data_IF_479453805175
#
_entry.id   IF_479453805175
#
_cell.length_a   1.000
_cell.length_b   1.000
_cell.length_c   1.000
_cell.angle_alpha   90.00
_cell.angle_beta   90.00
_cell.angle_gamma   90.00
#
_symmetry.space_group_name_H-M   'P 1'
#
loop_
_entity.id
_entity.type
_entity.pdbx_description
1 polymer ?
#
# COMPACT_ATOMS: atom_id res chain seq x y z
N UNK A 1 -8.90 -13.85 20.20
CA UNK A 1 -10.23 -14.25 19.19
C UNK A 1 -10.24 -12.89 18.65
N UNK A 2 -9.08 -13.22 17.14
CA UNK A 2 -9.10 -11.76 16.61
C UNK A 2 -9.65 -11.96 15.36
N UNK A 3 -9.92 -11.13 14.93
CA UNK A 3 -11.12 -11.17 13.66
C UNK A 3 -10.33 -11.57 12.65
N UNK A 4 -10.86 -12.82 11.52
CA UNK A 4 -9.77 -13.27 10.75
C UNK A 4 -9.96 -12.33 9.37
N UNK A 5 -8.93 -12.44 8.24
CA UNK A 5 -9.21 -11.90 7.20
C UNK A 5 -10.92 -12.33 6.34
N UNK A 6 -11.33 -11.27 6.14
CA UNK A 6 -12.98 -11.01 5.27
C UNK A 6 -13.29 -11.94 4.34
N UNK A 7 -12.09 -12.58 3.78
CA UNK A 7 -12.28 -13.82 3.07
C UNK A 7 -12.01 -14.96 3.03
N UNK A 8 -11.82 -15.58 4.66
CA UNK A 8 -11.57 -16.62 5.16
C UNK A 8 -12.37 -17.73 5.16
N UNK A 9 -12.55 -18.72 4.83
CA UNK A 9 -13.19 -19.59 5.32
C UNK A 9 -13.63 -20.41 6.24
N UNK A 10 -12.83 -20.22 7.43
CA UNK A 10 -12.87 -20.57 8.98
C UNK A 10 -13.66 -19.51 9.47
N UNK A 11 -13.63 -19.57 10.64
CA UNK A 11 -14.94 -18.70 11.67
C UNK A 11 -13.51 -17.72 12.91
N UNK A 12 -12.86 -19.18 12.87
CA UNK A 12 -11.49 -19.38 14.03
C UNK A 12 -10.60 -19.28 13.32
N UNK A 13 -9.37 -17.80 13.48
CA UNK A 13 -8.28 -18.06 13.20
C UNK A 13 -7.39 -17.78 14.58
N UNK A 14 -5.64 -18.37 14.61
CA UNK A 14 -5.20 -18.25 15.49
C UNK A 14 -3.55 -18.22 14.65
N UNK A 15 -2.73 -17.44 15.70
CA UNK A 15 -1.59 -17.00 14.94
C UNK A 15 -0.84 -18.18 16.26
N UNK A 16 0.41 -19.37 15.83
CA UNK A 16 0.74 -20.00 16.57
C UNK A 16 2.74 -19.31 17.07
N UNK A 17 2.98 -19.98 18.01
CA UNK A 17 4.43 -19.55 18.48
C UNK A 17 5.37 -20.62 18.56
N UNK A 18 4.77 -21.90 18.93
CA UNK A 18 5.00 -23.14 19.79
C UNK A 18 4.87 -24.20 18.62
N UNK A 19 6.14 -24.69 18.30
CA UNK A 19 5.21 -26.12 16.64
C UNK A 19 5.40 -27.17 18.40
N UNK A 20 5.69 -27.17 18.91
CA UNK A 20 5.80 -28.68 20.22
C UNK A 20 4.03 -28.50 20.11
N UNK A 21 3.31 -27.39 20.70
CA UNK A 21 1.84 -27.42 21.14
C UNK A 21 0.95 -27.38 19.95
N UNK A 22 1.27 -27.12 18.94
CA UNK A 22 0.50 -27.55 17.73
C UNK A 22 0.73 -29.04 17.14
N UNK A 23 1.63 -29.79 17.09
CA UNK A 23 1.94 -31.13 16.61
C UNK A 23 1.27 -31.82 18.09
N UNK A 24 1.26 -31.26 19.20
CA UNK A 24 0.71 -32.32 20.10
C UNK A 24 -0.89 -32.18 20.18
N UNK A 25 -1.58 -30.99 19.56
CA UNK A 25 -2.82 -30.75 19.04
C UNK A 25 -3.59 -31.69 18.51
N UNK A 26 -2.87 -32.05 17.20
CA UNK A 26 -2.80 -32.44 15.66
C UNK A 26 -2.89 -33.97 16.20
N UNK A 27 -1.75 -34.56 16.82
CA UNK A 27 -1.21 -35.95 17.06
C UNK A 27 -2.82 -36.35 17.83
N UNK A 28 -3.62 -35.63 18.83
CA UNK A 28 -4.07 -36.44 19.56
C UNK A 28 -3.48 -36.67 20.70
N UNK A 29 -2.17 -36.96 20.83
CA UNK A 29 -2.09 -37.83 22.13
C UNK A 29 -1.89 -36.42 23.09
N UNK A 30 -3.17 -36.44 24.02
CA UNK A 30 -3.44 -35.78 25.40
C UNK A 30 -2.79 -37.08 26.16
N UNK A 31 -1.75 -36.81 27.16
CA UNK A 31 -1.49 -37.52 28.46
C UNK A 31 -3.28 -37.92 29.24
N UNK A 32 -3.35 -38.97 29.71
CA UNK A 32 -4.46 -39.58 30.15
C UNK A 32 -4.93 -38.51 31.58
N UNK A 33 -5.52 -37.95 31.15
CA UNK A 33 -6.00 -36.21 32.22
C UNK A 33 -6.11 -35.31 31.86
N UNK A 34 -5.40 -34.68 30.58
CA UNK A 34 -5.60 -33.46 30.27
C UNK A 34 -6.66 -33.41 29.10
N UNK A 35 -6.88 -32.63 29.14
CA UNK A 35 -8.33 -32.44 28.03
C UNK A 35 -8.08 -31.67 26.86
N UNK A 36 -7.37 -32.70 25.93
CA UNK A 36 -6.48 -32.09 24.42
C UNK A 36 -7.60 -31.34 23.95
N UNK A 37 -7.26 -30.38 22.84
CA UNK A 37 -7.65 -28.76 22.47
C UNK A 37 -7.59 -29.70 21.28
N UNK A 38 -8.52 -30.27 20.53
CA UNK A 38 -8.08 -30.79 19.32
C UNK A 38 -8.37 -29.19 18.12
N UNK A 39 -6.95 -29.35 17.63
CA UNK A 39 -6.66 -28.49 16.72
C UNK A 39 -6.89 -28.35 15.59
N UNK A 40 -6.90 -27.65 14.46
CA UNK A 40 -7.72 -27.58 13.13
C UNK A 40 -6.61 -27.64 12.28
N UNK A 41 -5.96 -27.95 11.32
CA UNK A 41 -4.76 -26.68 10.49
C UNK A 41 -5.33 -25.64 9.50
N UNK A 42 -6.67 -25.86 9.67
CA UNK A 42 -7.20 -24.39 8.70
C UNK A 42 -7.31 -23.54 9.38
N UNK A 43 -7.01 -23.28 10.36
CA UNK A 43 -8.08 -22.42 11.91
C UNK A 43 -6.39 -21.80 12.34
N UNK A 44 -5.04 -22.51 11.81
CA UNK A 44 -3.94 -22.05 12.15
C UNK A 44 -3.34 -21.30 11.17
N UNK A 45 -2.77 -20.19 11.34
CA UNK A 45 -2.25 -19.23 10.15
C UNK A 45 -1.19 -18.81 10.79
N UNK A 46 0.21 -18.87 9.45
CA UNK A 46 1.30 -17.84 10.04
C UNK A 46 1.38 -16.75 10.49
N UNK A 47 2.34 -15.80 11.20
CA UNK A 47 2.25 -14.64 11.85
C UNK A 47 2.21 -13.44 11.09
N UNK A 48 3.55 -13.61 10.09
CA UNK A 48 3.71 -12.13 9.68
C UNK A 48 2.87 -12.51 8.30
N UNK A 49 3.05 -13.71 7.90
CA UNK A 49 2.23 -14.00 6.36
C UNK A 49 0.37 -14.68 6.12
N UNK A 50 0.29 -14.32 7.06
CA UNK A 50 -0.86 -14.20 7.92
C UNK A 50 -2.32 -14.41 6.70
N UNK A 51 -2.18 -14.62 5.12
CA UNK A 51 -2.99 -15.04 4.59
C UNK A 51 -3.03 -16.52 4.31
N UNK A 52 -1.78 -17.16 4.67
CA UNK A 52 -1.27 -19.15 4.58
C UNK A 52 -1.62 -19.37 6.59
N UNK A 53 -2.40 -21.08 5.83
CA UNK A 53 -2.98 -21.83 6.90
C UNK A 53 -2.43 -22.75 7.05
N UNK A 54 -1.46 -23.11 8.05
CA UNK A 54 -0.78 -24.63 8.43
C UNK A 54 -1.32 -25.71 7.38
N UNK A 55 -2.67 -25.83 6.66
CA UNK A 55 -3.30 -26.56 5.91
C UNK A 55 -3.09 -26.28 4.54
N UNK A 56 -2.89 -24.94 4.03
CA UNK A 56 -2.51 -24.81 2.81
C UNK A 56 -1.53 -25.36 2.48
N UNK A 57 -0.21 -24.95 3.54
CA UNK A 57 1.92 -25.56 3.49
C UNK A 57 1.80 -27.08 3.39
N UNK A 58 1.01 -27.86 4.59
CA UNK A 58 1.02 -29.55 4.86
C UNK A 58 0.32 -29.97 3.35
N UNK A 59 -0.36 -29.17 2.51
CA UNK A 59 -0.94 -29.89 1.49
C UNK A 59 -0.27 -29.85 0.10
N UNK A 60 0.58 -28.54 -0.33
CA UNK A 60 1.08 -28.34 -1.60
C UNK A 60 2.34 -27.05 -1.41
N UNK A 61 3.43 -27.43 -0.41
CA UNK A 61 4.32 -26.52 0.00
C UNK A 61 5.43 -27.40 0.49
N UNK A 62 6.48 -28.14 -0.79
CA UNK A 62 7.85 -28.40 0.11
C UNK A 62 8.67 -27.78 0.33
N UNK A 63 9.27 -27.70 1.49
CA UNK A 63 10.12 -27.17 2.09
C UNK A 63 11.46 -27.05 1.26
N UNK A 64 12.03 -25.98 0.67
CA UNK A 64 13.40 -26.10 0.07
C UNK A 64 14.40 -26.64 1.19
N UNK A 65 14.41 -27.21 2.26
CA UNK A 65 15.77 -27.98 2.98
C UNK A 65 15.12 -29.51 2.49
N UNK A 66 14.66 -29.75 1.69
CA UNK A 66 13.81 -30.70 0.83
C UNK A 66 13.33 -32.12 1.92
N UNK A 67 13.12 -31.26 2.66
CA UNK A 67 12.40 -31.97 3.83
C UNK A 67 10.56 -32.11 3.14
N UNK A 68 9.90 -33.51 2.87
CA UNK A 68 8.79 -33.20 2.03
C UNK A 68 7.84 -33.70 3.41
N UNK A 69 7.37 -31.53 4.13
CA UNK A 69 6.03 -31.78 4.57
C UNK A 69 4.68 -32.38 4.62
N UNK A 70 4.41 -33.63 4.33
CA UNK A 70 2.77 -33.57 3.70
C UNK A 70 1.99 -33.42 4.99
N UNK A 71 0.70 -33.45 4.88
CA UNK A 71 -0.72 -33.49 5.87
C UNK A 71 -0.36 -34.94 6.47
N UNK A 72 0.25 -35.67 6.06
CA UNK A 72 0.76 -36.98 6.73
C UNK A 72 1.27 -37.25 7.95
N UNK A 73 2.37 -36.47 7.84
CA UNK A 73 3.45 -35.83 8.61
C UNK A 73 2.78 -34.73 9.73
N UNK A 74 1.49 -34.05 9.34
CA UNK A 74 1.19 -33.22 10.36
C UNK A 74 0.05 -33.92 11.45
N UNK A 75 -0.24 -34.97 10.67
CA UNK A 75 -1.83 -35.60 11.66
C UNK A 75 -1.28 -36.70 12.12
N UNK A 76 0.36 -37.15 11.56
CA UNK A 76 0.69 -38.27 11.69
C UNK A 76 1.50 -38.56 13.02
N UNK A 77 1.78 -39.83 13.94
CA UNK A 77 2.20 -40.43 14.80
C UNK A 77 3.89 -39.56 14.81
N UNK A 78 4.22 -38.98 13.88
CA UNK A 78 5.54 -38.64 14.15
C UNK A 78 5.89 -37.18 14.30
N UNK A 79 5.15 -37.26 15.22
CA UNK A 79 5.35 -35.61 16.28
C UNK A 79 6.53 -34.94 16.01
N UNK A 80 8.11 -35.46 15.55
CA UNK A 80 8.97 -34.98 15.95
C UNK A 80 9.34 -33.89 13.92
N UNK A 81 8.92 -34.93 13.13
CA UNK A 81 8.58 -34.41 11.40
C UNK A 81 7.83 -33.06 11.40
N UNK A 82 6.36 -32.93 12.11
CA UNK A 82 5.67 -32.38 12.13
C UNK A 82 6.18 -31.10 12.33
N UNK A 83 6.78 -31.18 13.51
CA UNK A 83 6.84 -30.10 14.26
C UNK A 83 8.63 -29.20 13.71
N UNK A 84 9.37 -29.97 12.43
CA UNK A 84 10.32 -29.97 12.21
C UNK A 84 9.52 -28.92 10.90
N UNK A 85 8.35 -29.45 10.42
CA UNK A 85 8.57 -28.78 9.42
C UNK A 85 7.35 -27.46 9.94
N UNK A 86 6.95 -27.38 10.71
CA UNK A 86 6.16 -26.39 11.43
C UNK A 86 7.27 -25.15 11.65
N UNK A 87 7.93 -25.43 12.09
CA UNK A 87 9.73 -24.53 12.60
C UNK A 87 10.24 -24.28 11.42
N UNK A 88 9.94 -24.85 10.17
CA UNK A 88 10.63 -24.30 8.68
C UNK A 88 9.87 -23.23 8.82
N UNK A 89 8.30 -23.46 8.60
CA UNK A 89 7.77 -22.51 7.83
C UNK A 89 7.58 -21.02 9.11
N UNK A 90 7.90 -21.67 9.90
CA UNK A 90 8.29 -19.99 10.64
C UNK A 90 9.38 -19.52 10.68
N UNK A 91 10.32 -20.12 10.62
CA UNK A 91 11.67 -19.76 9.82
C UNK A 91 11.50 -18.80 8.54
N UNK A 92 11.09 -19.35 7.44
CA UNK A 92 10.71 -18.91 6.23
C UNK A 92 9.42 -17.17 6.86
N UNK A 93 8.97 -17.40 7.49
CA UNK A 93 7.69 -16.44 7.90
C UNK A 93 8.47 -15.25 8.61
N UNK A 94 9.38 -15.70 9.41
CA UNK A 94 10.33 -14.60 9.84
C UNK A 94 11.28 -13.68 8.98
N UNK A 95 11.93 -14.46 7.58
CA UNK A 95 12.56 -14.13 6.63
C UNK A 95 11.70 -13.59 5.92
N UNK A 96 10.44 -13.64 5.82
CA UNK A 96 9.80 -12.71 4.63
C UNK A 96 8.91 -11.27 5.67
N UNK A 97 9.61 -11.75 6.97
CA UNK A 97 8.91 -10.09 7.75
C UNK A 97 10.21 -9.20 7.75
N UNK A 98 11.72 -10.09 8.13
CA UNK A 98 12.79 -9.44 7.70
C UNK A 98 12.91 -8.42 6.28
N UNK A 99 12.40 -9.07 5.31
CA UNK A 99 12.82 -8.56 4.29
C UNK A 99 11.38 -7.76 3.78
N UNK A 100 10.59 -7.63 4.23
CA UNK A 100 9.36 -6.54 4.25
C UNK A 100 9.67 -5.57 4.94
N UNK A 101 10.77 -5.24 6.44
CA UNK A 101 11.15 -4.58 6.98
C UNK A 101 12.12 -3.34 6.12
N UNK A 102 12.97 -4.18 5.47
CA UNK A 102 14.11 -3.76 4.54
C UNK A 102 13.11 -2.61 3.50
N UNK A 103 11.76 -2.93 2.97
CA UNK A 103 11.02 -2.43 2.17
C UNK A 103 10.62 -1.19 2.79
N UNK A 104 10.10 -1.64 3.98
CA UNK A 104 9.31 -0.69 4.83
C UNK A 104 10.31 1.00 5.18
N UNK A 105 11.69 0.36 5.35
CA UNK A 105 12.84 1.23 5.49
C UNK A 105 12.86 1.64 4.36
N UNK A 106 12.69 1.60 2.85
CA UNK A 106 12.34 2.41 1.59
C UNK A 106 11.33 3.01 1.43
N UNK A 107 10.31 2.76 1.74
CA UNK A 107 9.05 3.25 2.07
C UNK A 107 8.76 4.70 3.03
N UNK A 108 9.74 4.33 4.28
CA UNK A 108 9.60 5.24 5.09
C UNK A 108 10.58 7.15 4.31
N UNK A 109 11.73 6.47 3.62
CA UNK A 109 12.79 7.38 2.96
C UNK A 109 12.27 7.80 1.62
N UNK A 110 10.58 7.29 0.92
CA UNK A 110 10.29 7.80 0.04
C UNK A 110 9.30 9.02 -0.03
N UNK A 111 10.23 10.26 -0.04
CA UNK A 111 9.69 11.44 0.59
C UNK A 111 8.05 12.28 -0.31
N UNK A 112 8.09 11.53 -1.36
CA UNK A 112 6.86 12.00 -1.89
C UNK A 112 5.73 11.96 -1.55
N UNK A 113 5.19 12.79 -1.39
CA UNK A 113 3.59 12.51 -0.63
C UNK A 113 2.59 11.89 -1.66
N UNK A 114 2.86 12.46 -3.20
CA UNK A 114 2.06 11.92 -4.14
C UNK A 114 2.76 11.41 -5.81
N UNK A 115 3.52 9.86 -5.64
CA UNK A 115 4.07 9.90 -6.52
C UNK A 115 2.93 9.15 -8.00
N UNK A 116 1.81 9.04 -7.66
CA UNK A 116 0.43 8.66 -8.13
C UNK A 116 -0.58 9.46 -8.20
N UNK A 117 -1.17 9.83 -9.15
CA UNK A 117 -3.29 10.37 -8.81
C UNK A 117 -4.06 9.28 -8.37
N UNK A 118 -3.88 8.27 -8.63
CA UNK A 118 -4.39 6.87 -8.30
C UNK A 118 -4.56 6.28 -7.40
N UNK A 119 -2.98 5.77 -6.95
CA UNK A 119 -2.51 5.11 -5.76
C UNK A 119 -1.54 5.87 -4.55
N UNK A 120 -1.89 5.00 -3.68
CA UNK A 120 -1.26 5.54 -2.54
C UNK A 120 -0.28 4.71 -1.78
N UNK A 121 0.75 4.85 -0.79
CA UNK A 121 1.74 4.04 -0.32
C UNK A 121 1.07 2.78 0.30
N UNK A 122 -0.31 3.09 1.18
CA UNK A 122 -0.74 2.45 1.50
C UNK A 122 -1.23 1.39 0.66
N UNK A 123 -1.59 1.59 -0.29
CA UNK A 123 -2.21 0.69 -1.01
C UNK A 123 -1.48 -0.42 -1.79
N UNK A 124 0.39 0.10 -2.15
CA UNK A 124 1.64 -0.22 -2.28
C UNK A 124 1.87 -1.57 -1.30
N UNK A 125 1.85 -1.00 -0.47
CA UNK A 125 2.21 -1.96 0.61
C UNK A 125 1.43 -3.39 1.28
N UNK A 126 0.01 -3.27 0.69
CA UNK A 126 -1.40 -3.93 0.86
C UNK A 126 -1.13 -5.17 -0.27
N UNK A 127 -0.39 -5.02 -1.54
CA UNK A 127 -0.17 -5.20 -2.49
C UNK A 127 1.53 -6.11 -2.45
N UNK A 128 2.29 -5.51 -1.85
CA UNK A 128 4.02 -5.88 -1.73
C UNK A 128 3.68 -7.23 -0.90
N UNK A 129 3.46 -7.03 0.41
CA UNK A 129 2.97 -8.09 1.23
C UNK A 129 3.11 -9.36 1.06
N UNK A 130 1.46 -9.66 0.37
CA UNK A 130 1.19 -10.66 -0.50
C UNK A 130 1.70 -11.02 -1.69
N UNK A 131 2.25 -10.10 -2.36
CA UNK A 131 3.65 -10.66 -3.43
C UNK A 131 4.50 -11.49 -2.51
N UNK A 132 5.25 -10.73 -1.82
CA UNK A 132 6.61 -11.23 -0.74
C UNK A 132 6.08 -12.51 -0.56
N UNK A 133 4.91 -13.10 0.31
CA UNK A 133 4.67 -13.49 1.07
C UNK A 133 4.48 -15.14 -0.37
N UNK A 134 4.20 -14.91 -1.33
CA UNK A 134 3.92 -15.62 -2.40
C UNK A 134 5.36 -16.58 -3.47
N UNK A 135 6.32 -15.08 -2.86
CA UNK A 135 7.52 -15.93 -3.23
C UNK A 135 8.32 -16.83 -2.33
N UNK A 136 7.72 -16.23 -0.89
CA UNK A 136 8.63 -17.26 0.16
C UNK A 136 7.62 -19.04 0.21
N UNK A 137 6.03 -18.63 -0.07
CA UNK A 137 4.84 -19.82 0.16
C UNK A 137 4.25 -20.18 -1.26
N UNK A 138 5.27 -20.60 -2.25
CA UNK A 138 5.03 -21.28 -3.33
C UNK A 138 4.00 -22.18 -3.51
N UNK A 139 2.43 -22.38 -3.09
CA UNK A 139 1.36 -23.11 -2.71
C UNK A 139 -0.03 -22.54 -2.93
N UNK A 140 -1.15 -23.31 -3.44
CA UNK A 140 -2.17 -22.87 -3.49
C UNK A 140 -2.98 -22.99 -2.17
N UNK A 141 -3.75 -21.44 -1.92
CA UNK A 141 -4.41 -21.58 -1.37
C UNK A 141 -5.67 -21.75 -1.24
N UNK A 142 -6.21 -22.48 -0.30
CA UNK A 142 -7.56 -23.39 -0.57
C UNK A 142 -8.81 -22.93 0.19
N UNK A 143 -8.18 -22.49 1.26
CA UNK A 143 -9.40 -21.83 2.57
C UNK A 143 -10.08 -20.20 2.24
N UNK A 144 -10.05 -20.00 1.15
CA UNK A 144 -10.80 -18.45 1.23
C UNK A 144 -11.73 -18.36 -0.22
N UNK A 145 -12.25 -17.15 -0.19
CA UNK A 145 -13.85 -17.08 -0.65
C UNK A 145 -13.49 -16.53 -2.36
N UNK A 146 -12.21 -15.85 -2.31
CA UNK A 146 -11.63 -15.33 -3.78
C UNK A 146 -10.45 -15.91 -3.95
N UNK A 147 -10.40 -16.22 -4.83
CA UNK A 147 -8.66 -16.84 -5.57
C UNK A 147 -8.59 -16.02 -6.91
N UNK A 148 -7.08 -15.73 -7.12
CA UNK A 148 -6.35 -15.00 -8.02
C UNK A 148 -5.13 -15.77 -8.22
N UNK A 149 -4.57 -16.07 -9.52
CA UNK A 149 -3.25 -16.57 -9.93
C UNK A 149 -2.26 -15.98 -8.75
N UNK A 150 -1.27 -16.17 -8.66
CA UNK A 150 -0.24 -15.77 -7.21
C UNK A 150 0.34 -14.72 -8.21
N UNK A 151 0.66 -15.08 -8.95
CA UNK A 151 1.59 -14.17 -10.33
C UNK A 151 0.91 -12.44 -10.42
N UNK A 152 -0.63 -12.65 -10.38
CA UNK A 152 -0.89 -11.28 -10.16
C UNK A 152 -0.64 -10.56 -9.28
N UNK A 153 -0.15 -10.76 -8.29
CA UNK A 153 0.21 -10.14 -7.18
C UNK A 153 1.47 -9.00 -7.78
N UNK A 154 2.18 -9.41 -8.28
CA UNK A 154 3.74 -9.03 -9.09
C UNK A 154 2.81 -7.97 -9.75
N UNK A 155 2.01 -7.96 -11.16
CA UNK A 155 1.40 -6.88 -11.27
C UNK A 155 0.14 -5.79 -10.66
N UNK A 156 0.39 -6.06 -9.66
CA UNK A 156 -0.81 -5.19 -8.77
C UNK A 156 0.49 -4.56 -8.26
N UNK A 157 1.98 -4.45 -7.78
CA UNK A 157 2.89 -4.36 -6.94
C UNK A 157 3.06 -3.21 -8.57
N UNK A 158 3.91 -3.93 -9.56
CA UNK A 158 3.87 -3.07 -10.78
C UNK A 158 3.41 -1.58 -11.01
N UNK A 159 1.53 -1.55 -10.42
CA UNK A 159 0.82 -0.64 -10.97
C UNK A 159 0.26 0.06 -9.56
N UNK A 160 0.99 -0.22 -8.33
CA UNK A 160 0.14 0.43 -7.92
C UNK A 160 1.54 1.18 -6.75
N UNK A 161 2.63 0.78 -7.08
CA UNK A 161 3.96 0.90 -5.87
C UNK A 161 4.74 2.17 -6.87
N UNK A 162 5.57 3.18 -6.29
CA UNK A 162 6.12 3.82 -7.00
C UNK A 162 7.09 3.55 -7.74
N UNK A 163 7.53 4.34 -8.95
CA UNK A 163 9.27 3.64 -9.63
C UNK A 163 10.50 3.97 -8.46
N UNK A 164 11.01 2.92 -8.63
CA UNK A 164 12.10 3.29 -7.90
C UNK A 164 13.04 2.89 -8.69
N UNK A 165 14.59 3.80 -8.85
CA UNK A 165 15.34 3.62 -9.99
C UNK A 165 16.46 2.73 -9.09
N UNK A 166 16.59 1.51 -9.29
CA UNK A 166 17.51 0.75 -8.55
C UNK A 166 18.98 1.48 -9.08
N UNK A 167 20.46 1.49 -8.06
CA UNK A 167 22.01 2.12 -8.15
C UNK A 167 22.36 1.32 -9.46
N UNK A 168 22.94 1.86 -10.21
CA UNK A 168 24.13 1.41 -11.78
C UNK A 168 25.41 1.22 -11.31
N UNK A 169 25.84 0.73 -10.69
CA UNK A 169 27.04 0.80 -10.06
C UNK A 169 27.57 -0.52 -10.52
N UNK A 170 27.12 -1.90 -10.45
CA UNK A 170 27.42 -3.23 -11.20
C UNK A 170 26.75 -3.47 -12.51
N UNK A 171 25.82 -2.51 -12.74
CA UNK A 171 24.62 -2.73 -13.95
C UNK A 171 23.98 -1.79 -14.45
N UNK A 172 23.78 -1.27 -15.56
CA UNK A 172 23.28 0.04 -16.30
C UNK A 172 21.75 -0.71 -16.45
N UNK A 173 21.04 -0.36 -15.74
CA UNK A 173 19.74 -0.58 -15.47
C UNK A 173 18.92 0.27 -16.72
N UNK A 174 19.39 1.44 -17.35
CA UNK A 174 18.78 2.52 -18.80
C UNK A 174 16.99 2.89 -18.66
N UNK A 175 17.42 3.21 -16.89
CA UNK A 175 15.80 3.85 -16.78
C UNK A 175 14.49 2.47 -16.58
N UNK A 176 14.80 1.32 -15.92
CA UNK A 176 14.47 0.12 -15.77
C UNK A 176 13.99 0.77 -14.50
N UNK A 177 13.08 0.38 -13.45
CA UNK A 177 12.42 0.69 -12.58
C UNK A 177 12.80 -1.04 -11.73
N UNK A 178 13.08 -0.59 -10.36
CA UNK A 178 14.00 -1.69 -9.27
C UNK A 178 12.53 -3.55 -9.27
N UNK A 179 11.65 -3.00 -9.34
CA UNK A 179 10.74 -4.01 -9.31
C UNK A 179 9.89 -3.89 -11.02
N UNK A 180 10.00 -4.99 -11.45
CA UNK A 180 9.85 -6.16 -12.69
C UNK A 180 9.45 -7.08 -12.92
N UNK A 181 7.74 -7.66 -13.32
CA UNK A 181 7.73 -9.06 -13.22
C UNK A 181 7.81 -9.73 -14.85
N UNK A 182 7.86 -9.56 -15.42
CA UNK A 182 8.31 -9.90 -16.89
C UNK A 182 9.63 -9.69 -17.25
N UNK A 183 10.32 -10.55 -17.72
CA UNK A 183 11.48 -10.17 -18.31
C UNK A 183 11.40 -10.10 -20.13
N UNK A 184 12.64 -10.03 -21.20
CA UNK A 184 12.36 -10.36 -22.17
C UNK A 184 12.26 -11.78 -23.09
N UNK A 185 12.90 -12.80 -22.39
CA UNK A 185 13.20 -13.87 -22.59
C UNK A 185 13.20 -14.79 -21.00
N UNK A 186 12.54 -14.99 -20.37
CA UNK A 186 12.33 -16.23 -19.43
C UNK A 186 10.86 -16.87 -19.38
N UNK A 187 11.01 -17.75 -19.62
CA UNK A 187 9.88 -19.04 -19.27
C UNK A 187 10.25 -19.07 -17.63
N UNK A 188 9.21 -19.12 -16.36
CA UNK A 188 9.65 -18.70 -15.24
C UNK A 188 10.24 -19.34 -14.80
N UNK A 189 11.92 -18.76 -14.57
CA UNK A 189 13.13 -18.93 -13.85
C UNK A 189 13.04 -19.79 -12.20
N UNK A 190 11.77 -19.81 -11.98
CA UNK A 190 11.54 -19.87 -10.65
C UNK A 190 10.67 -21.24 -10.37
N UNK A 191 11.09 -21.97 -9.12
CA UNK A 191 10.45 -23.76 -9.12
C UNK A 191 8.32 -23.07 -8.91
N UNK A 192 7.89 -21.98 -9.41
CA UNK A 192 6.73 -21.55 -8.94
C UNK A 192 5.60 -21.93 -9.78
N UNK A 193 4.56 -22.79 -9.12
CA UNK A 193 3.80 -23.36 -9.88
C UNK A 193 2.91 -22.18 -10.50
N UNK A 194 2.82 -22.20 -11.93
CA UNK A 194 2.81 -20.90 -12.91
C UNK A 194 0.81 -21.07 -12.76
N UNK A 195 0.16 -22.01 -12.07
CA UNK A 195 -1.32 -22.33 -12.27
C UNK A 195 -1.39 -22.24 -10.62
N UNK A 196 -0.63 -21.94 -9.68
CA UNK A 196 -0.57 -21.44 -8.25
C UNK A 196 -1.70 -20.61 -7.91
N UNK A 197 -2.66 -20.88 -7.49
CA UNK A 197 -4.06 -19.34 -6.68
C UNK A 197 -3.72 -19.26 -5.54
N UNK A 198 -3.86 -18.07 -5.16
CA UNK A 198 -3.42 -17.45 -3.74
C UNK A 198 -4.79 -16.24 -3.37
N UNK A 199 -5.15 -16.25 -2.11
CA UNK A 199 -6.23 -15.34 -2.09
C UNK A 199 -6.51 -14.03 -2.21
N UNK A 200 -7.19 -13.24 -2.95
CA UNK A 200 -7.66 -11.98 -3.11
C UNK A 200 -7.44 -10.87 -1.67
N UNK A 201 -6.56 -10.67 -0.66
CA UNK A 201 -6.76 -10.10 0.04
C UNK A 201 -6.86 -8.35 0.29
N UNK A 202 -7.27 -7.97 -1.24
CA UNK A 202 -7.12 -6.53 -1.36
C UNK A 202 -8.98 -6.40 -1.04
N UNK A 203 -9.69 -7.07 -0.72
CA UNK A 203 -11.11 -6.58 -0.28
C UNK A 203 -10.98 -6.31 1.13
N UNK A 204 -9.88 -6.33 1.50
CA UNK A 204 -10.26 -5.83 2.99
C UNK A 204 -10.73 -4.47 3.79
N UNK A 205 -10.82 -3.36 2.60
CA UNK A 205 -11.32 -2.15 2.69
C UNK A 205 -12.61 -1.84 2.33
N UNK A 206 -13.21 -2.76 1.83
CA UNK A 206 -14.98 -2.49 1.52
C UNK A 206 -16.06 -2.95 0.96
N UNK A 207 -16.44 -2.83 3.10
CA UNK A 207 -17.54 -2.49 3.94
C UNK A 207 -18.05 -0.86 4.36
N UNK A 208 -18.46 -0.25 3.76
CA UNK A 208 -20.13 -0.43 3.25
C UNK A 208 -20.70 0.31 2.52
N UNK A 209 -22.36 0.11 2.17
CA UNK A 209 -22.91 0.80 1.54
C UNK A 209 -23.39 0.54 0.20
N UNK A 210 -24.33 0.41 -0.46
CA UNK A 210 -24.51 0.66 -1.53
C UNK A 210 -25.63 2.05 -1.58
N UNK A 211 -24.87 3.00 -2.78
CA UNK A 211 -25.34 4.05 -3.21
C UNK A 211 -25.63 4.31 -4.85
N UNK A 212 -26.70 3.86 -5.36
CA UNK A 212 -27.16 3.97 -6.94
C UNK A 212 -27.03 5.41 -7.14
N UNK A 213 -25.80 5.74 -8.01
CA UNK A 213 -25.95 6.90 -8.43
C UNK A 213 -24.44 7.56 -8.77
N UNK A 214 -24.11 8.03 -9.88
CA UNK A 214 -22.58 8.42 -10.05
C UNK A 214 -21.64 7.75 -10.25
N UNK A 215 -20.73 8.18 -10.74
CA UNK A 215 -18.99 7.83 -11.23
C UNK A 215 -18.52 7.72 -9.66
N UNK A 216 -18.66 7.11 -8.57
CA UNK A 216 -17.87 6.94 -7.55
C UNK A 216 -16.10 7.01 -7.69
N UNK A 217 -15.61 7.81 -7.55
CA UNK A 217 -13.98 7.71 -7.39
C UNK A 217 -13.91 6.53 -6.28
N UNK A 218 -13.08 5.31 -7.09
CA UNK A 218 -13.12 3.97 -6.81
C UNK A 218 -12.04 4.19 -5.10
N UNK A 219 -11.04 5.35 -5.03
CA UNK A 219 -9.88 4.69 -4.41
C UNK A 219 -10.10 6.36 -3.21
N UNK A 220 -9.92 5.65 -2.04
CA UNK A 220 -9.96 6.92 -1.01
C UNK A 220 -8.89 7.93 -1.20
N UNK A 221 -9.03 9.15 -1.26
CA UNK A 221 -7.84 9.82 -0.90
C UNK A 221 -6.84 9.50 -0.40
N UNK A 222 -5.53 9.86 -0.50
CA UNK A 222 -4.19 9.43 0.22
C UNK A 222 -5.15 10.32 1.85
N UNK A 223 -4.74 9.67 2.47
CA UNK A 223 -5.16 10.27 4.26
C UNK A 223 -3.76 11.05 4.42
N UNK A 224 -3.38 12.19 4.05
CA UNK A 224 -2.18 13.40 4.53
C UNK A 224 -1.89 13.29 5.72
N UNK A 225 -0.86 12.56 6.43
CA UNK A 225 -0.48 12.77 7.88
C UNK A 225 -0.17 14.34 8.14
N UNK A 226 -0.36 15.27 7.19
CA UNK A 226 0.35 16.50 7.13
C UNK A 226 -0.32 17.26 8.56
N UNK A 227 0.71 17.65 9.30
CA UNK A 227 -0.27 18.62 10.67
C UNK A 227 -0.87 20.16 10.02
N UNK A 228 -1.79 20.37 9.19
CA UNK A 228 -1.84 21.12 8.44
C UNK A 228 -3.38 20.95 8.06
N UNK A 229 -4.59 21.54 9.54
CA UNK A 229 -5.92 21.36 8.88
C UNK A 229 -6.14 22.58 8.15
N UNK A 230 -5.83 22.28 6.92
CA UNK A 230 -6.02 23.55 5.66
C UNK A 230 -7.65 22.70 4.77
N UNK A 231 -8.70 22.02 5.47
CA UNK A 231 -9.90 21.93 4.57
C UNK A 231 -10.84 21.68 5.28
N UNK A 232 -11.12 22.78 6.21
CA UNK A 232 -12.38 23.55 7.29
C UNK A 232 -12.99 24.20 6.03
N UNK A 233 -14.26 24.04 5.70
CA UNK A 233 -14.76 24.78 4.82
C UNK A 233 -14.74 26.32 4.73
N UNK A 234 -14.06 27.15 4.44
CA UNK A 234 -13.47 28.32 4.68
C UNK A 234 -15.11 29.39 4.40
N UNK A 235 -16.65 29.14 5.07
CA UNK A 235 -17.24 30.12 4.78
C UNK A 235 -16.98 31.73 5.07
N UNK A 236 -15.80 31.29 5.95
CA UNK A 236 -15.10 32.60 6.46
C UNK A 236 -13.98 33.13 5.30
N UNK A 237 -13.79 32.53 4.18
CA UNK A 237 -13.20 33.54 3.22
C UNK A 237 -13.45 34.30 2.20
N UNK A 238 -14.89 34.85 1.67
CA UNK A 238 -15.80 35.85 1.38
C UNK A 238 -15.28 37.12 2.08
N UNK A 239 -15.37 37.24 3.95
CA UNK A 239 -15.22 37.72 4.34
C UNK A 239 -13.84 38.77 4.61
N UNK A 240 -13.00 37.51 4.49
CA UNK A 240 -11.52 38.09 5.07
C UNK A 240 -11.36 38.77 2.92
N UNK A 241 -11.10 38.39 1.92
CA UNK A 241 -11.46 38.87 0.87
C UNK A 241 -11.69 39.55 0.67
N UNK A 242 -12.43 40.47 0.69
CA UNK A 242 -13.53 41.30 1.03
C UNK A 242 -12.70 42.64 1.71
N UNK A 243 -12.40 42.26 3.16
CA UNK A 243 -11.49 43.46 3.81
C UNK A 243 -9.86 43.42 2.96
N UNK A 244 -9.34 42.29 2.63
CA UNK A 244 -8.06 42.77 1.96
C UNK A 244 -8.58 43.36 0.46
N UNK A 245 -9.80 43.26 -0.40
CA UNK A 245 -10.23 44.09 -1.16
C UNK A 245 -10.17 45.97 -0.89
N UNK A 246 -10.85 45.77 -0.09
CA UNK A 246 -11.46 47.52 0.70
C UNK A 246 -9.94 47.93 1.28
N UNK A 247 -9.04 46.74 1.52
CA UNK A 247 -7.74 47.74 2.11
C UNK A 247 -7.01 48.69 1.30
N UNK A 248 -7.39 47.64 -0.05
CA UNK A 248 -6.20 47.33 -1.14
C UNK A 248 -7.06 49.08 -2.10
N UNK A 249 -8.43 49.03 -1.43
CA UNK A 249 -9.00 50.19 -2.97
C UNK A 249 -8.86 51.35 -2.01
N UNK A 250 -8.92 51.30 -0.53
CA UNK A 250 -8.48 52.75 0.28
C UNK A 250 -6.77 52.89 0.26
N UNK A 251 -5.97 51.97 0.38
CA UNK A 251 -4.86 51.93 0.18
C UNK A 251 -4.41 52.76 -1.27
N UNK A 252 -5.13 52.55 -2.91
CA UNK A 252 -5.02 52.84 -3.91
C UNK A 252 -5.93 54.36 -3.89
N UNK A 253 -6.95 54.95 -3.32
CA UNK A 253 -7.33 55.77 -2.99
C UNK A 253 -6.31 56.80 -2.12
N UNK A 254 -6.12 56.52 -1.25
CA UNK A 254 -4.78 57.31 -0.02
C UNK A 254 -3.74 58.01 -1.04
N UNK A 255 -3.64 56.94 -2.08
CA UNK A 255 -1.95 57.01 -3.00
C UNK A 255 -2.27 58.08 -4.10
N UNK A 256 -3.52 57.59 -4.37
CA UNK A 256 -3.86 58.79 -5.53
C UNK A 256 -4.20 60.27 -4.97
N UNK A 257 -5.02 60.61 -3.55
CA UNK A 257 -4.96 61.79 -3.14
C UNK A 257 -3.47 61.93 -2.54
N UNK A 258 -2.70 61.33 -1.98
CA UNK A 258 -1.35 62.01 -1.65
C UNK A 258 -0.48 62.60 -2.87
N UNK A 259 -0.83 61.89 -4.12
CA UNK A 259 -0.20 62.29 -5.38
C UNK A 259 -1.19 63.44 -5.91
N UNK A 260 -2.38 63.47 -5.72
CA UNK A 260 -2.88 64.87 -6.08
C UNK A 260 -2.85 65.89 -5.19
N UNK A 261 -2.48 66.19 -4.10
CA UNK A 261 -2.35 66.92 -3.07
C UNK A 261 -0.72 67.36 -3.00
N UNK A 262 0.27 66.34 -4.03
CA UNK A 262 1.49 67.06 -4.58
C UNK A 262 1.67 67.61 -5.92
N UNK A 263 0.61 67.58 -6.19
CA UNK A 263 0.45 67.84 -7.71
C UNK A 263 -0.34 69.33 -7.47
N UNK A 264 -1.18 69.77 -6.51
CA UNK A 264 -1.09 71.10 -6.07
C UNK A 264 -0.50 72.03 -5.42
N UNK A 265 1.13 71.63 -5.47
CA UNK A 265 2.11 71.99 -4.58
C UNK A 265 2.68 73.38 -5.48
N UNK A 266 2.31 73.19 -6.68
CA UNK A 266 3.07 74.60 -7.58
C UNK A 266 2.72 75.12 -8.86
N UNK A 267 2.41 76.28 -8.72
CA UNK A 267 2.30 76.95 -9.96
C UNK A 267 1.31 77.36 -11.20
N UNK A 268 0.78 78.66 -11.05
CA UNK A 268 0.04 79.10 -12.09
C UNK A 268 -0.12 80.72 -12.07
N UNK A 269 -0.41 81.35 -13.67
CA UNK A 269 -0.03 81.00 -14.19
C UNK A 269 0.76 81.85 -15.32
N UNK A 270 1.01 81.80 -17.03
CA UNK A 270 1.11 82.57 -17.55
C UNK A 270 1.16 82.41 -19.17
N UNK A 271 -0.58 82.39 -19.93
CA UNK A 271 -0.82 82.89 -21.07
C UNK A 271 0.22 83.77 -22.42
N UNK A 272 0.40 82.38 -23.42
CA UNK A 272 0.75 82.62 -24.65
C UNK A 272 1.27 83.54 -24.99
N UNK A 273 1.35 83.75 -26.66
CA UNK A 273 1.08 83.21 -27.84
C UNK A 273 1.75 82.97 -29.06
N UNK A 274 0.67 82.09 -30.23
CA UNK A 274 1.39 82.37 -31.35
C UNK A 274 2.57 81.23 -31.96
N UNK A 275 2.71 81.01 -33.43
CA UNK A 275 1.84 80.30 -34.47
C UNK A 275 2.63 79.47 -35.12
N UNK A 276 2.21 78.64 -36.38
CA UNK A 276 1.22 78.38 -37.43
C UNK A 276 0.70 76.96 -37.75
N UNK A 277 0.16 77.07 -39.07
CA UNK A 277 -0.01 75.74 -40.01
C UNK A 277 0.72 75.93 -41.24
N UNK A 278 0.84 74.76 -42.19
CA UNK A 278 -0.34 73.58 -42.39
C UNK A 278 0.15 72.34 -42.54
N UNK A 279 -0.32 71.52 -43.26
CA UNK A 279 -0.49 70.42 -43.75
C UNK A 279 0.30 70.05 -45.23
N UNK A 280 0.72 68.92 -45.57
CA UNK A 280 0.93 68.59 -46.65
C UNK A 280 -0.03 67.14 -47.08
N UNK A 281 -0.51 66.79 -48.09
CA UNK A 281 -0.78 65.21 -48.31
C UNK A 281 0.27 64.78 -49.42
N UNK A 282 0.64 63.56 -49.77
CA UNK A 282 0.89 62.70 -50.69
C UNK A 282 0.63 61.34 -50.03
#
# INVERSE_FOLDING_TARGET
>A
MDTCHPDSLSKDCFTFTDARTVCLGLSGGGEEGTQSAYVNLSDLYLSFCNSYSLLDLFYGFTSPDLMNCSLDMAMGVDQLGCRECVQAYQRLDQQAEENYREFELLVQKYETDAYSVRTCMDECKMVYKPWLCSQYFQTTQMHCSKRIPCGQYCLEVQQRCPFVLPDNDDLIHGGSPSFICTGLLEDYPSGADPDAECCDVRWDLKVDNSSRGTLKRTHPPCQHRTSLSSSAACRLCNSRLKLCLLVLMLLHTVASLTASHNATGLGLPNITPLEDSPANEE
#
